data_IF_666961561052
#
_entry.id   IF_666961561052
#
_cell.length_a   1.000
_cell.length_b   1.000
_cell.length_c   1.000
_cell.angle_alpha   90.00
_cell.angle_beta   90.00
_cell.angle_gamma   90.00
#
_symmetry.space_group_name_H-M   'P 1'
#
loop_
_entity.id
_entity.type
_entity.pdbx_description
1 polymer ?
#
# COMPACT_ATOMS: atom_id res chain seq x y z
N UNK A 1 0.99 13.48 -14.89
CA UNK A 1 1.03 13.99 -14.19
C UNK A 1 2.45 13.79 -13.48
N UNK A 2 3.18 15.06 -12.81
CA UNK A 2 4.43 14.77 -11.93
C UNK A 2 4.19 14.34 -10.18
N UNK A 3 4.31 12.65 -10.09
CA UNK A 3 4.79 12.67 -8.56
C UNK A 3 5.16 13.56 -7.82
N UNK A 4 5.90 15.05 -8.47
CA UNK A 4 6.61 15.45 -7.49
C UNK A 4 5.95 16.91 -7.33
N UNK A 5 4.47 17.11 -8.17
CA UNK A 5 3.36 18.66 -8.31
C UNK A 5 2.01 17.78 -7.61
N UNK A 6 2.56 18.33 -6.01
CA UNK A 6 1.28 18.59 -5.10
C UNK A 6 1.01 19.42 -4.37
N UNK A 7 0.13 20.09 -3.74
CA UNK A 7 0.34 20.90 -2.50
C UNK A 7 0.04 19.83 -0.98
N UNK A 8 0.88 20.22 -0.67
CA UNK A 8 1.46 19.72 1.04
C UNK A 8 1.10 20.36 2.12
N UNK A 9 -0.04 19.27 2.63
CA UNK A 9 -1.11 20.24 4.12
C UNK A 9 0.16 18.98 5.07
N UNK A 10 0.58 19.87 6.13
CA UNK A 10 1.01 19.38 7.20
C UNK A 10 -0.02 19.42 8.72
N UNK A 11 -0.28 17.87 8.78
CA UNK A 11 -0.73 17.64 10.17
C UNK A 11 0.26 17.28 11.60
N UNK A 12 -0.52 17.01 12.65
CA UNK A 12 0.00 16.91 13.93
C UNK A 12 0.78 15.61 13.95
N UNK A 13 0.26 14.37 13.45
CA UNK A 13 1.37 13.25 13.12
C UNK A 13 1.79 13.34 11.73
N UNK A 14 1.06 13.16 10.80
CA UNK A 14 1.43 12.56 9.05
C UNK A 14 1.08 13.92 8.24
N UNK A 15 1.44 13.73 7.51
CA UNK A 15 1.15 14.54 5.84
C UNK A 15 0.22 14.12 5.23
N UNK A 16 -0.06 15.30 4.98
CA UNK A 16 -1.11 14.46 3.06
C UNK A 16 -0.45 15.60 2.14
N UNK A 17 -0.19 14.72 0.78
CA UNK A 17 -0.06 15.18 -0.75
C UNK A 17 -1.08 14.88 -1.45
N UNK A 18 -1.41 16.39 -1.69
CA UNK A 18 -2.92 16.59 -2.62
C UNK A 18 -2.47 16.84 -3.77
N UNK A 19 -2.96 16.21 -4.66
CA UNK A 19 -2.53 15.87 -6.63
C UNK A 19 -3.96 16.27 -6.76
N UNK A 20 -3.94 17.38 -7.51
CA UNK A 20 -5.24 17.93 -8.77
C UNK A 20 -5.21 17.72 -9.92
N UNK A 21 -6.35 16.40 -10.05
CA UNK A 21 -6.39 15.99 -11.56
C UNK A 21 -7.62 16.91 -12.06
N UNK A 22 -7.94 17.87 -11.60
CA UNK A 22 -9.44 18.69 -12.10
C UNK A 22 -9.98 18.53 -11.42
N UNK A 23 -11.28 17.53 -11.73
CA UNK A 23 -12.53 17.53 -11.05
C UNK A 23 -12.43 15.98 -10.14
N UNK A 24 -11.34 15.59 -10.29
CA UNK A 24 -10.33 14.74 -8.89
C UNK A 24 -9.52 15.13 -8.39
N UNK A 25 -9.09 14.96 -6.59
CA UNK A 25 -8.30 14.90 -6.26
C UNK A 25 -7.43 13.69 -5.54
N UNK A 26 -6.54 13.37 -5.32
CA UNK A 26 -5.57 12.56 -4.48
C UNK A 26 -5.69 12.79 -3.47
N UNK A 27 -5.60 12.65 -2.25
CA UNK A 27 -4.80 13.01 -1.19
C UNK A 27 -4.23 11.49 -0.41
N UNK A 28 -2.79 11.73 -0.64
CA UNK A 28 -2.00 10.83 -0.04
C UNK A 28 -1.71 11.09 1.45
N UNK A 29 -2.50 10.17 2.59
CA UNK A 29 -1.88 10.54 3.67
C UNK A 29 -0.70 9.50 4.22
N UNK A 30 0.10 9.79 4.22
CA UNK A 30 1.89 9.53 5.03
C UNK A 30 1.53 9.68 6.60
N UNK A 31 0.95 8.56 6.95
CA UNK A 31 1.10 8.36 8.39
C UNK A 31 2.48 9.19 9.31
N UNK A 32 3.06 8.83 9.13
CA UNK A 32 4.27 8.39 10.00
C UNK A 32 4.22 7.75 11.12
N UNK A 33 3.61 6.81 11.26
CA UNK A 33 3.51 5.92 12.33
C UNK A 33 4.74 4.88 12.21
N UNK A 34 4.44 3.96 13.28
CA UNK A 34 5.51 2.77 13.35
C UNK A 34 5.75 1.78 12.17
N UNK A 35 4.55 1.57 11.10
CA UNK A 35 4.36 0.35 10.39
C UNK A 35 4.95 1.53 8.79
N UNK A 36 4.74 3.19 9.30
CA UNK A 36 5.10 3.79 7.79
C UNK A 36 3.90 3.09 6.46
N UNK A 37 2.41 3.81 7.36
CA UNK A 37 1.22 3.01 6.53
C UNK A 37 0.92 4.67 5.09
N UNK A 38 0.45 4.47 4.35
CA UNK A 38 -0.15 5.17 3.61
C UNK A 38 -1.63 5.05 3.26
N UNK A 39 -2.51 6.29 3.50
CA UNK A 39 -3.91 6.11 3.19
C UNK A 39 -4.24 7.19 2.12
N UNK A 40 -5.57 6.66 1.13
CA UNK A 40 -5.45 6.99 -0.41
C UNK A 40 -6.87 7.47 -0.04
N UNK A 41 -7.11 9.21 -0.40
CA UNK A 41 -8.44 9.41 -0.49
C UNK A 41 -8.37 10.29 -1.91
N UNK A 42 -9.53 9.49 -2.61
CA UNK A 42 -9.86 10.13 -4.28
C UNK A 42 -11.36 10.72 -4.09
N UNK A 43 -11.55 12.38 -3.65
CA UNK A 43 -12.19 13.19 -3.74
C UNK A 43 -13.07 13.29 -5.23
N UNK A 44 -13.84 13.83 -5.24
CA UNK A 44 -14.85 14.42 -6.51
C UNK A 44 -15.88 15.04 -5.99
N UNK A 45 -16.12 16.20 -6.27
CA UNK A 45 -17.78 17.13 -5.81
C UNK A 45 -18.00 17.36 -4.33
N UNK A 46 -17.08 17.58 -3.59
CA UNK A 46 -17.07 16.97 -1.87
C UNK A 46 -17.16 16.20 -1.99
N UNK A 47 -17.50 14.92 -2.45
CA UNK A 47 -18.06 13.32 -2.15
C UNK A 47 -16.39 12.22 -2.18
N UNK A 48 -16.28 11.67 -1.43
CA UNK A 48 -14.55 10.91 -1.04
C UNK A 48 -14.91 9.39 -0.90
N UNK A 49 -14.02 8.63 -1.41
CA UNK A 49 -13.88 7.37 -1.09
C UNK A 49 -11.98 7.18 -0.97
N UNK A 50 -12.29 6.41 0.28
CA UNK A 50 -11.11 6.27 0.96
C UNK A 50 -10.33 4.60 0.70
N UNK A 51 -9.33 4.78 0.40
CA UNK A 51 -8.55 3.32 0.18
C UNK A 51 -7.40 2.87 1.68
N UNK A 52 -7.98 2.08 1.90
CA UNK A 52 -7.02 1.59 3.22
C UNK A 52 -7.56 2.50 4.65
N UNK A 53 -7.05 2.20 5.85
CA UNK A 53 -7.38 3.19 6.67
C UNK A 53 -6.03 2.90 7.68
N UNK A 54 -6.11 4.02 8.40
CA UNK A 54 -4.80 4.03 9.44
C UNK A 54 -4.94 2.56 10.63
N UNK A 55 -4.47 2.22 11.23
CA UNK A 55 -4.22 1.07 12.43
C UNK A 55 -4.04 2.04 13.67
N UNK A 56 -3.44 2.96 14.22
CA UNK A 56 -2.85 4.25 15.31
C UNK A 56 -4.38 4.57 15.68
N UNK A 57 -4.77 4.74 16.99
CA UNK A 57 -5.79 5.85 17.18
C UNK A 57 -5.20 7.73 17.21
N UNK A 58 -4.20 7.71 17.33
CA UNK A 58 -3.46 8.83 16.58
C UNK A 58 -3.77 9.38 15.71
N UNK A 59 -3.44 8.37 14.47
CA UNK A 59 -3.75 8.70 12.99
C UNK A 59 -5.43 8.89 12.94
N UNK A 60 -6.18 7.77 13.20
CA UNK A 60 -7.22 7.32 13.15
C UNK A 60 -8.07 8.79 13.43
N UNK A 61 -8.06 9.85 14.37
CA UNK A 61 -8.15 11.04 14.59
C UNK A 61 -8.07 11.93 13.89
N UNK A 62 -7.05 12.04 13.84
CA UNK A 62 -6.48 13.14 12.53
C UNK A 62 -6.98 13.06 11.52
N UNK A 63 -6.93 12.08 10.89
CA UNK A 63 -7.49 11.43 9.74
C UNK A 63 -8.78 11.84 9.44
N UNK A 64 -9.43 11.66 10.52
CA UNK A 64 -10.91 11.70 10.65
C UNK A 64 -11.55 13.38 10.71
N UNK A 65 -10.64 14.15 11.30
CA UNK A 65 -10.89 15.57 11.42
C UNK A 65 -10.65 15.99 9.93
N UNK A 66 -8.99 15.54 9.43
CA UNK A 66 -9.09 15.99 7.88
C UNK A 66 -10.26 15.72 7.64
N UNK A 67 -10.58 15.21 7.47
CA UNK A 67 -12.02 14.41 6.20
C UNK A 67 -13.21 15.15 6.38
N UNK A 68 -13.26 16.08 7.68
CA UNK A 68 -14.29 16.98 8.05
C UNK A 68 -14.59 17.79 7.08
N UNK A 69 -15.65 17.92 6.36
CA UNK A 69 -16.40 18.57 4.90
C UNK A 69 -16.22 17.64 3.61
N UNK A 70 -15.71 16.72 4.02
CA UNK A 70 -15.76 15.64 2.68
C UNK A 70 -16.59 14.42 2.66
N UNK A 71 -17.99 14.06 2.21
CA UNK A 71 -18.69 13.05 2.25
C UNK A 71 -18.53 12.01 2.13
N UNK A 72 -17.71 11.07 2.97
CA UNK A 72 -16.92 9.66 2.68
C UNK A 72 -17.83 8.92 2.23
N UNK A 73 -17.94 8.07 1.62
CA UNK A 73 -19.40 7.70 0.86
C UNK A 73 -18.94 5.97 1.01
N UNK A 74 -17.43 5.87 1.22
CA UNK A 74 -17.31 4.37 1.29
C UNK A 74 -15.58 4.48 1.66
N UNK A 75 -15.17 3.13 2.07
CA UNK A 75 -13.88 2.64 2.54
C UNK A 75 -13.73 1.38 1.89
N UNK A 76 -12.54 1.74 0.95
CA UNK A 76 -11.93 0.07 0.44
C UNK A 76 -11.44 -0.53 1.33
N UNK A 77 -11.14 -2.00 2.00
CA UNK A 77 -9.95 -2.64 2.64
C UNK A 77 -9.62 -3.33 1.83
N UNK A 78 -8.53 -3.14 1.62
CA UNK A 78 -7.77 -4.19 0.85
C UNK A 78 -6.82 -4.98 1.71
N UNK A 79 -6.10 -4.65 1.81
CA UNK A 79 -5.11 -5.40 2.88
C UNK A 79 -4.69 -5.11 4.80
N UNK A 80 -5.17 -3.87 4.78
CA UNK A 80 -5.05 -3.02 6.25
C UNK A 80 -6.70 -3.66 6.65
N UNK A 81 -6.79 -4.65 7.39
CA UNK A 81 -7.95 -5.14 8.16
C UNK A 81 -8.58 -4.89 9.24
N UNK A 82 -7.16 -3.89 10.02
CA UNK A 82 -7.17 -3.44 11.17
C UNK A 82 -7.69 -2.06 11.05
N UNK A 83 -8.23 -0.98 12.17
CA UNK A 83 -8.31 0.28 12.13
C UNK A 83 -10.08 0.72 12.22
N UNK A 84 -11.10 -0.47 12.63
CA UNK A 84 -12.20 -0.47 12.55
C UNK A 84 -12.77 0.84 13.29
N UNK A 85 -12.15 1.35 14.38
CA UNK A 85 -12.86 2.87 14.48
C UNK A 85 -12.58 3.89 13.93
N UNK A 86 -12.00 3.69 12.70
CA UNK A 86 -11.97 4.74 11.60
C UNK A 86 -13.33 4.63 11.11
N UNK A 87 -13.67 5.48 10.68
CA UNK A 87 -15.12 6.11 10.33
C UNK A 87 -16.18 4.92 10.31
N UNK A 88 -16.68 4.46 11.34
CA UNK A 88 -17.26 2.91 11.84
C UNK A 88 -18.86 3.31 11.24
N UNK A 89 -19.22 4.01 10.85
CA UNK A 89 -20.72 4.16 10.18
C UNK A 89 -20.50 4.73 8.30
N UNK A 90 -19.40 4.30 7.96
CA UNK A 90 -19.05 4.45 6.83
C UNK A 90 -19.06 3.17 5.70
N UNK A 91 -19.89 2.80 5.13
CA UNK A 91 -19.97 1.41 4.39
C UNK A 91 -18.50 0.68 3.89
N UNK A 92 -17.99 0.02 4.09
CA UNK A 92 -17.11 -0.96 3.92
C UNK A 92 -16.83 -1.90 2.64
N UNK A 93 -16.19 -1.80 1.95
CA UNK A 93 -15.62 -2.85 0.70
C UNK A 93 -14.64 -3.07 0.50
N UNK A 94 -14.57 -4.63 0.21
CA UNK A 94 -13.47 -5.46 0.40
C UNK A 94 -13.87 -7.16 -0.67
N UNK A 95 -13.36 -7.76 -1.12
CA UNK A 95 -13.29 -8.46 -1.66
C UNK A 95 -13.33 -9.65 -0.85
N UNK A 96 -13.90 -10.83 -0.48
CA UNK A 96 -13.81 -12.02 -0.28
C UNK A 96 -12.66 -12.48 0.49
N UNK A 97 -11.55 -12.45 -0.66
CA UNK A 97 -9.97 -12.59 0.11
C UNK A 97 -9.52 -11.77 0.67
N UNK A 98 -9.68 -10.41 0.85
CA UNK A 98 -9.38 -9.27 2.02
C UNK A 98 -10.03 -9.91 2.99
N UNK A 99 -11.20 -10.54 3.13
CA UNK A 99 -12.09 -10.54 4.42
C UNK A 99 -11.24 -12.22 5.33
N UNK A 100 -10.70 -12.96 4.49
CA UNK A 100 -10.58 -13.94 4.74
C UNK A 100 -8.88 -13.83 5.38
N UNK A 101 -8.10 -12.85 4.42
CA UNK A 101 -7.04 -12.74 5.00
C UNK A 101 -6.81 -12.19 5.80
N UNK A 102 -7.71 -10.88 6.65
CA UNK A 102 -8.04 -10.54 7.86
C UNK A 102 -8.49 -10.79 8.78
N UNK A 103 -9.17 -11.95 9.02
CA UNK A 103 -10.30 -12.77 9.93
C UNK A 103 -9.31 -13.88 9.98
N UNK A 104 -8.79 -14.54 9.33
CA UNK A 104 -8.19 -16.18 9.13
C UNK A 104 -7.27 -16.60 8.77
N UNK A 105 -6.52 -15.13 7.87
CA UNK A 105 -4.98 -15.38 7.18
C UNK A 105 -3.95 -14.89 7.86
N UNK A 106 -2.80 -14.35 6.91
CA UNK A 106 -1.85 -13.40 7.04
C UNK A 106 -2.08 -12.45 8.07
N UNK A 107 -3.22 -11.51 7.56
CA UNK A 107 -3.54 -9.89 7.92
C UNK A 107 -3.86 -10.49 9.43
N UNK A 108 -4.63 -11.66 9.92
CA UNK A 108 -5.03 -11.87 11.37
C UNK A 108 -3.82 -12.37 11.86
N UNK A 109 -2.73 -12.76 11.70
CA UNK A 109 -1.14 -12.93 12.12
C UNK A 109 -0.62 -11.52 12.50
N UNK A 110 -0.58 -10.68 11.23
CA UNK A 110 -0.17 -9.02 11.74
C UNK A 110 -0.68 -8.67 12.27
N UNK A 111 -2.17 -8.60 12.45
CA UNK A 111 -3.04 -7.64 13.93
C UNK A 111 -2.42 -8.60 15.59
N UNK A 112 -2.40 -9.33 15.56
CA UNK A 112 -1.95 -10.15 16.87
C UNK A 112 -0.62 -9.71 16.94
N UNK A 113 0.64 -9.76 16.19
CA UNK A 113 1.29 -9.28 16.61
C UNK A 113 1.60 -7.78 16.69
N UNK A 114 1.45 -6.89 15.86
CA UNK A 114 1.24 -5.50 15.84
C UNK A 114 0.46 -5.21 17.44
N UNK A 115 -0.70 -6.22 17.62
CA UNK A 115 -0.98 -5.37 19.19
C UNK A 115 -0.34 -6.00 20.25
N UNK A 116 0.46 -7.13 20.09
CA UNK A 116 2.01 -7.27 20.79
C UNK A 116 3.04 -6.11 20.94
N UNK A 117 3.47 -5.73 20.13
CA UNK A 117 3.99 -5.27 19.61
C UNK A 117 3.89 -3.33 20.27
N UNK A 118 2.81 -2.96 20.14
CA UNK A 118 2.20 -1.58 19.97
C UNK A 118 1.29 -1.03 21.56
N UNK A 119 0.10 -2.34 21.77
CA UNK A 119 -0.57 -2.05 22.78
C UNK A 119 -1.48 -1.06 22.17
N UNK A 120 -1.91 -0.58 23.41
CA UNK A 120 -2.71 0.61 23.40
C UNK A 120 -2.60 1.62 22.47
N UNK A 121 -1.79 1.64 21.44
CA UNK A 121 -1.57 2.97 20.85
C UNK A 121 -2.15 2.12 18.73
N UNK A 122 -2.50 1.26 18.47
CA UNK A 122 -3.00 0.28 17.87
C UNK A 122 -4.40 -0.12 17.82
N UNK A 123 -4.89 0.15 17.34
CA UNK A 123 -6.37 0.04 16.92
C UNK A 123 -6.86 -1.49 16.00
N UNK A 124 -6.38 -2.55 16.97
CA UNK A 124 -6.61 -4.21 16.48
C UNK A 124 -8.14 -4.40 16.30
N UNK A 125 -9.02 -3.81 16.29
CA UNK A 125 -10.27 -3.82 15.37
C UNK A 125 -10.51 -4.16 14.38
N UNK A 126 -11.20 -5.43 13.48
CA UNK A 126 -11.30 -5.57 12.45
C UNK A 126 -12.08 -5.15 11.88
N UNK A 127 -12.30 -4.51 11.00
CA UNK A 127 -13.48 -3.83 9.57
C UNK A 127 -14.52 -5.04 9.30
N UNK A 128 -15.59 -4.56 9.90
CA UNK A 128 -16.93 -5.00 9.31
C UNK A 128 -17.12 -4.83 7.69
N UNK A 129 -16.74 -5.62 6.85
CA UNK A 129 -17.26 -5.48 5.41
C UNK A 129 -18.99 -5.78 4.93
N UNK A 130 -19.03 -4.50 5.07
CA UNK A 130 -20.42 -4.16 3.83
C UNK A 130 -20.57 -4.49 3.10
N UNK A 131 -19.75 -4.92 2.26
CA UNK A 131 -20.39 -4.91 0.27
C UNK A 131 -19.11 -5.52 0.12
N UNK A 132 -19.43 -6.94 -0.31
CA UNK A 132 -18.22 -7.67 -1.27
C UNK A 132 -18.63 -7.00 -2.73
N UNK A 133 -17.14 -6.85 -3.10
CA UNK A 133 -16.63 -6.67 -4.38
C UNK A 133 -15.90 -7.90 -5.54
N UNK A 134 -16.48 -7.95 -5.79
CA UNK A 134 -15.25 -8.89 -7.26
C UNK A 134 -14.65 -8.04 -8.14
N UNK A 135 -14.49 -8.98 -8.80
CA UNK A 135 -13.66 -8.68 -9.94
C UNK A 135 -13.75 -7.69 -11.25
N UNK A 136 -13.67 -7.02 -11.53
CA UNK A 136 -13.84 -5.71 -12.61
C UNK A 136 -14.51 -4.44 -12.01
N UNK A 137 -15.32 -3.51 -12.43
CA UNK A 137 -15.52 -2.29 -12.44
C UNK A 137 -16.59 -2.34 -11.35
N UNK A 138 -16.33 -1.58 -10.36
CA UNK A 138 -17.14 -1.03 -9.22
C UNK A 138 -17.12 0.91 -9.04
N UNK A 139 -18.85 1.33 -8.90
CA UNK A 139 -18.84 2.80 -8.28
C UNK A 139 -19.26 3.21 -7.20
N UNK A 140 -18.52 4.13 -6.66
CA UNK A 140 -18.50 4.37 -4.99
C UNK A 140 -18.71 5.77 -5.06
N UNK A 141 -19.88 6.44 -4.04
CA UNK A 141 -20.01 7.93 -4.39
C UNK A 141 -19.65 8.76 -5.69
N UNK A 142 -20.00 8.10 -7.07
CA UNK A 142 -19.88 8.45 -8.31
C UNK A 142 -18.26 8.82 -8.68
N UNK A 143 -17.48 7.86 -7.83
CA UNK A 143 -15.93 7.63 -8.17
C UNK A 143 -15.65 6.22 -8.69
N UNK A 144 -15.52 5.76 -10.08
CA UNK A 144 -14.81 4.17 -10.87
C UNK A 144 -14.01 3.94 -10.07
N UNK A 145 -13.77 2.57 -9.85
CA UNK A 145 -12.57 1.79 -9.69
C UNK A 145 -12.41 0.50 -10.28
N UNK A 146 -11.77 -0.01 -10.66
CA UNK A 146 -11.48 -1.27 -11.42
C UNK A 146 -10.79 -2.47 -10.57
N UNK A 147 -11.27 -3.22 -10.14
CA UNK A 147 -10.99 -4.27 -8.93
C UNK A 147 -10.48 -5.25 -9.54
N UNK A 148 -8.78 -5.77 -9.17
CA UNK A 148 -8.21 -7.11 -8.90
C UNK A 148 -7.63 -7.66 -8.18
N UNK A 149 -8.62 -8.81 -8.10
CA UNK A 149 -8.67 -9.42 -6.75
C UNK A 149 -7.53 -10.30 -7.10
N UNK A 150 -6.10 -10.10 -5.71
CA UNK A 150 -5.13 -11.25 -5.69
C UNK A 150 -5.26 -12.60 -4.75
N UNK A 151 -4.41 -13.35 -4.47
CA UNK A 151 -4.37 -14.32 -3.34
C UNK A 151 -4.79 -14.34 -2.17
N UNK A 152 -4.14 -12.80 -1.32
CA UNK A 152 -5.01 -12.25 -0.08
C UNK A 152 -5.75 -11.08 -0.15
N UNK A 153 -5.73 -10.28 -1.05
CA UNK A 153 -6.86 -8.94 -0.94
C UNK A 153 -6.49 -8.67 -2.39
N UNK A 154 -6.97 -7.12 -2.43
CA UNK A 154 -7.12 -6.82 -4.36
C UNK A 154 -5.94 -5.89 -4.41
N UNK A 155 -5.33 -5.14 -5.79
CA UNK A 155 -5.19 -4.07 -6.17
C UNK A 155 -6.27 -3.07 -7.11
N UNK A 156 -6.31 -2.04 -7.03
CA UNK A 156 -6.82 -1.01 -7.67
C UNK A 156 -6.60 -0.24 -8.56
N UNK A 157 -7.06 -0.24 -9.65
CA UNK A 157 -7.12 1.00 -10.51
C UNK A 157 -8.26 1.86 -10.47
N UNK A 158 -7.92 3.22 -11.05
CA UNK A 158 -8.51 4.55 -10.44
C UNK A 158 -8.54 4.94 -12.00
N UNK A 159 -9.17 5.17 -12.88
CA UNK A 159 -9.39 5.25 -14.10
C UNK A 159 -9.23 6.72 -14.33
N UNK A 160 -10.33 7.53 -13.74
CA UNK A 160 -10.19 9.30 -13.88
C UNK A 160 -8.95 9.72 -12.89
N UNK A 161 -7.87 8.98 -12.80
CA UNK A 161 -6.79 9.65 -12.03
C UNK A 161 -5.42 8.95 -12.89
N UNK A 162 -5.76 7.99 -14.01
CA UNK A 162 -5.32 6.81 -14.28
C UNK A 162 -3.67 6.48 -13.33
N UNK A 163 -4.28 6.03 -12.51
CA UNK A 163 -3.58 5.54 -11.01
C UNK A 163 -3.99 4.18 -10.54
N UNK A 164 -2.94 3.70 -10.06
CA UNK A 164 -3.31 1.88 -9.36
C UNK A 164 -2.58 1.72 -8.57
N UNK A 165 -3.36 1.40 -7.20
CA UNK A 165 -3.01 1.08 -5.91
C UNK A 165 -2.82 -0.17 -5.87
N UNK A 166 -1.35 -0.81 -4.82
CA UNK A 166 -1.18 -2.27 -4.92
C UNK A 166 -0.15 -2.15 -3.48
N UNK A 167 -0.33 -3.18 -2.88
CA UNK A 167 0.29 -3.28 -1.27
C UNK A 167 2.16 -3.72 -1.88
N UNK A 168 3.26 -2.55 -1.98
CA UNK A 168 4.48 -2.69 -2.25
C UNK A 168 5.07 -2.14 -1.26
N UNK A 169 6.04 -2.54 -0.76
CA UNK A 169 7.72 -1.28 -0.29
C UNK A 169 7.98 -0.51 -1.71
N UNK A 170 8.50 0.33 -1.07
CA UNK A 170 8.81 1.52 -2.38
C UNK A 170 10.23 1.31 -2.93
N UNK A 171 10.35 2.16 -3.76
CA UNK A 171 11.44 1.92 -5.25
C UNK A 171 13.33 2.10 -4.31
N UNK A 172 13.22 2.71 -3.58
CA UNK A 172 14.83 2.86 -2.65
C UNK A 172 14.80 1.96 -1.50
N UNK A 173 13.87 1.08 -1.15
CA UNK A 173 13.55 0.12 0.20
C UNK A 173 13.86 -1.23 0.04
N UNK A 174 14.62 -2.00 0.35
CA UNK A 174 14.28 -3.18 0.55
C UNK A 174 13.10 -4.26 0.34
N UNK A 175 12.96 -5.11 -0.20
CA UNK A 175 11.53 -5.91 -0.12
C UNK A 175 11.53 -7.00 0.59
N UNK A 176 10.82 -7.68 0.53
CA UNK A 176 10.35 -8.55 1.03
C UNK A 176 10.33 -9.80 -0.31
N UNK A 177 11.24 -10.45 -0.60
CA UNK A 177 10.78 -11.51 -1.79
C UNK A 177 11.31 -12.79 -1.17
N UNK A 178 10.32 -13.67 -1.78
CA UNK A 178 10.40 -15.26 -1.32
C UNK A 178 10.53 -15.97 -2.16
N UNK A 179 11.94 -15.61 -3.44
CA UNK A 179 12.66 -16.47 -3.97
C UNK A 179 12.75 -15.57 -5.70
N UNK A 180 13.29 -16.30 -6.35
CA UNK A 180 13.32 -15.82 -7.81
C UNK A 180 12.27 -15.33 -8.34
N UNK A 181 11.05 -16.45 -7.86
CA UNK A 181 9.87 -16.80 -9.10
C UNK A 181 8.99 -15.96 -8.05
N UNK A 182 9.20 -15.17 -7.12
CA UNK A 182 8.21 -14.16 -6.81
C UNK A 182 8.53 -12.83 -7.27
N UNK A 183 10.16 -12.88 -7.18
CA UNK A 183 10.57 -11.45 -8.08
C UNK A 183 10.31 -11.51 -9.77
N UNK A 184 9.54 -12.64 -10.37
CA UNK A 184 9.45 -12.63 -11.81
C UNK A 184 7.88 -12.09 -11.59
N UNK A 185 7.08 -12.51 -10.62
CA UNK A 185 5.97 -12.10 -10.19
C UNK A 185 5.84 -10.20 -10.57
N UNK A 186 6.61 -10.08 -9.14
CA UNK A 186 6.18 -8.16 -9.16
C UNK A 186 7.21 -8.02 -10.26
N UNK A 187 8.38 -8.27 -10.89
CA UNK A 187 8.89 -7.55 -11.86
C UNK A 187 7.52 -7.64 -13.18
N UNK A 188 7.37 -8.69 -13.53
CA UNK A 188 6.09 -8.91 -14.23
C UNK A 188 4.54 -7.78 -14.16
N UNK A 189 3.82 -7.46 -12.78
CA UNK A 189 3.22 -6.58 -12.34
C UNK A 189 3.64 -5.21 -12.85
N UNK A 190 5.22 -4.95 -12.16
CA UNK A 190 5.55 -3.58 -12.50
C UNK A 190 5.74 -3.01 -14.02
N UNK A 191 6.19 -4.44 -14.82
CA UNK A 191 6.24 -4.25 -16.38
C UNK A 191 4.91 -3.76 -16.74
N UNK A 192 3.75 -4.54 -16.36
CA UNK A 192 2.19 -4.69 -16.62
C UNK A 192 1.76 -2.70 -16.66
N UNK A 193 1.99 -2.28 -15.01
CA UNK A 193 2.14 -0.54 -14.94
C UNK A 193 2.77 0.37 -16.14
N UNK A 194 4.38 -0.25 -16.31
CA UNK A 194 4.81 0.50 -17.67
C UNK A 194 3.63 0.60 -18.77
N UNK A 195 3.56 -0.62 -19.32
CA UNK A 195 2.77 -0.91 -20.55
C UNK A 195 1.46 -0.15 -20.63
N UNK A 196 0.93 -0.64 -19.38
CA UNK A 196 -0.58 1.04 -19.20
C UNK A 196 -0.40 2.36 -19.00
N UNK A 197 1.18 2.72 -18.57
CA UNK A 197 1.31 4.30 -18.44
C UNK A 197 0.20 4.22 -17.18
N UNK A 198 0.43 4.67 -16.59
CA UNK A 198 -0.07 5.13 -15.15
C UNK A 198 0.38 6.30 -14.75
N UNK A 199 -0.26 7.37 -13.91
CA UNK A 199 0.58 8.54 -13.68
C UNK A 199 1.20 8.34 -12.08
N UNK A 200 0.28 7.48 -11.17
CA UNK A 200 0.99 7.25 -10.32
C UNK A 200 0.60 5.56 -10.05
N UNK A 201 1.99 5.24 -9.34
CA UNK A 201 1.67 4.30 -8.63
C UNK A 201 1.46 4.23 -6.98
N UNK A 202 0.29 4.03 -6.19
CA UNK A 202 0.27 4.16 -5.02
C UNK A 202 0.53 2.93 -4.23
N UNK A 203 1.14 3.07 -3.17
CA UNK A 203 1.65 2.29 -2.44
C UNK A 203 1.22 1.81 -1.04
N UNK A 204 1.16 0.76 -0.14
CA UNK A 204 0.63 0.71 0.93
C UNK A 204 1.39 1.49 2.11
N UNK A 205 3.02 1.01 1.44
CA UNK A 205 3.69 1.64 2.59
C UNK A 205 4.95 2.65 2.23
N UNK A 206 4.78 3.70 0.93
CA UNK A 206 5.29 4.62 0.42
C UNK A 206 4.27 5.83 -0.52
N UNK A 207 5.24 6.91 -0.04
CA UNK A 207 4.71 8.11 -0.73
C UNK A 207 4.06 7.54 -2.56
N UNK A 208 3.57 8.22 -3.40
CA UNK A 208 3.13 7.59 -4.75
C UNK A 208 4.27 7.79 -5.25
N UNK A 209 4.40 6.98 -6.15
CA UNK A 209 5.42 6.97 -7.48
C UNK A 209 5.35 6.92 -8.69
N UNK A 210 6.10 6.92 -9.43
CA UNK A 210 5.58 6.86 -10.63
C UNK A 210 6.43 6.02 -11.61
N UNK A 211 6.44 5.63 -13.18
CA UNK A 211 6.60 4.74 -13.47
C UNK A 211 8.58 4.70 -13.41
N UNK A 212 9.18 5.67 -13.56
CA UNK A 212 10.60 5.85 -13.47
C UNK A 212 10.87 4.91 -12.19
N UNK A 213 10.23 5.01 -11.16
CA UNK A 213 10.56 4.51 -9.46
C UNK A 213 10.24 2.50 -9.98
N UNK A 214 9.39 2.41 -10.73
CA UNK A 214 8.94 1.10 -11.20
C UNK A 214 10.04 0.41 -11.97
N UNK A 215 10.53 1.11 -12.98
CA UNK A 215 11.74 0.77 -13.40
C UNK A 215 12.99 0.47 -12.74
N UNK A 216 12.83 1.22 -11.68
CA UNK A 216 14.09 1.50 -10.47
C UNK A 216 14.12 0.01 -9.81
N UNK A 217 12.52 -0.44 -8.95
CA UNK A 217 12.44 -1.37 -8.27
C UNK A 217 12.40 -2.69 -9.30
N UNK A 218 12.21 -2.28 -10.44
CA UNK A 218 12.56 -3.87 -11.64
C UNK A 218 14.34 -4.15 -11.33
N UNK A 219 15.15 -2.95 -11.67
CA UNK A 219 16.10 -3.29 -11.84
C UNK A 219 16.87 -3.92 -10.85
N UNK A 220 16.19 -3.49 -9.16
CA UNK A 220 16.80 -3.88 -8.16
C UNK A 220 16.30 -5.47 -7.86
N UNK A 221 15.13 -5.76 -8.26
CA UNK A 221 14.45 -7.02 -8.26
C UNK A 221 15.51 -7.96 -9.25
N UNK A 222 15.51 -7.21 -10.43
CA UNK A 222 16.59 -8.19 -11.54
C UNK A 222 18.23 -8.68 -10.24
N UNK A 223 18.71 -7.42 -9.73
CA UNK A 223 20.17 -7.80 -9.41
C UNK A 223 19.94 -8.72 -7.91
N UNK A 224 18.80 -8.66 -7.51
CA UNK A 224 18.69 -9.56 -6.11
C UNK A 224 18.91 -10.39 -6.92
N UNK A 225 18.43 -11.27 -7.79
CA UNK A 225 18.08 -13.21 -8.59
C UNK A 225 19.67 -13.00 -8.95
N UNK A 226 20.38 -11.92 -9.89
CA UNK A 226 21.93 -12.29 -10.14
C UNK A 226 22.22 -12.71 -8.99
N UNK A 227 22.33 -11.48 -7.47
CA UNK A 227 23.24 -11.47 -6.60
C UNK A 227 23.14 -13.17 -5.70
N UNK A 228 22.01 -13.64 -6.14
CA UNK A 228 21.43 -14.82 -4.97
C UNK A 228 22.46 -16.00 -5.86
N UNK A 229 22.10 -15.69 -7.66
CA UNK A 229 22.67 -16.91 -7.77
C UNK A 229 24.31 -17.26 -7.84
N UNK A 230 24.97 -16.05 -7.58
CA UNK A 230 26.34 -15.82 -7.48
C UNK A 230 26.88 -15.76 -5.03
N UNK A 231 25.73 -16.13 -4.61
CA UNK A 231 26.29 -15.76 -3.72
C UNK A 231 26.16 -17.48 -3.11
N UNK A 232 27.14 -17.87 -1.89
CA UNK A 232 27.81 -18.96 -1.12
C UNK A 232 26.55 -18.76 -0.08
N UNK A 233 25.81 -18.08 0.12
CA UNK A 233 24.64 -18.29 1.73
C UNK A 233 23.83 -16.94 1.56
N UNK A 234 22.78 -16.98 2.53
CA UNK A 234 22.63 -15.90 3.16
C UNK A 234 23.37 -14.39 3.66
N UNK A 235 24.52 -14.90 4.01
CA UNK A 235 25.05 -13.68 4.64
C UNK A 235 26.21 -13.06 3.08
N UNK A 236 26.53 -13.75 2.78
CA UNK A 236 27.40 -13.27 1.39
C UNK A 236 26.16 -12.59 0.39
N UNK A 237 24.83 -13.14 0.31
CA UNK A 237 24.06 -12.35 -0.60
C UNK A 237 23.70 -10.97 0.30
N UNK A 238 23.28 -10.78 1.34
CA UNK A 238 23.10 -9.68 1.93
C UNK A 238 24.03 -8.95 2.06
N UNK A 239 25.42 -8.79 2.34
CA UNK A 239 26.92 -8.42 2.45
C UNK A 239 27.01 -7.63 0.53
N UNK A 240 26.35 -8.40 -0.48
CA UNK A 240 26.49 -7.91 -1.70
C UNK A 240 25.26 -6.72 -2.10
N UNK A 241 24.28 -7.18 -1.40
CA UNK A 241 22.96 -6.28 -1.87
C UNK A 241 23.49 -4.61 -1.06
N UNK A 242 23.61 -5.25 0.19
CA UNK A 242 23.93 -3.86 0.69
C UNK A 242 25.23 -3.53 0.32
N UNK A 243 26.31 -3.81 -0.14
CA UNK A 243 27.08 -3.05 -0.90
C UNK A 243 27.04 -2.50 -1.96
N UNK A 244 25.75 -3.14 -3.47
CA UNK A 244 25.46 -2.46 -4.19
C UNK A 244 24.58 -1.03 -3.73
N UNK A 245 23.72 -1.76 -3.08
CA UNK A 245 22.10 -0.64 -2.44
C UNK A 245 21.82 0.03 -1.02
N UNK A 246 23.33 0.69 -0.54
CA UNK A 246 23.80 1.47 0.78
C UNK A 246 23.07 2.38 1.32
N UNK A 247 22.21 2.82 0.43
CA UNK A 247 21.32 4.05 0.27
C UNK A 247 19.94 3.33 1.38
N UNK A 248 19.53 2.02 0.68
CA UNK A 248 18.24 1.54 0.83
C UNK A 248 18.05 1.18 2.35
N UNK A 249 17.10 1.11 2.88
CA UNK A 249 16.00 1.88 4.18
C UNK A 249 15.58 -0.22 3.90
N UNK A 250 14.75 -0.44 5.15
CA UNK A 250 14.60 -2.08 5.31
C UNK A 250 15.59 -2.71 5.41
N UNK A 251 16.49 -3.08 6.18
CA UNK A 251 17.30 -3.93 6.30
C UNK A 251 16.82 -5.41 6.64
N UNK A 252 15.45 -5.37 7.65
CA UNK A 252 15.01 -6.11 8.25
C UNK A 252 14.14 -7.17 7.13
N UNK A 253 13.59 -5.94 6.10
CA UNK A 253 13.50 -6.90 4.91
C UNK A 253 13.99 -7.66 3.87
N UNK A 254 15.52 -7.21 3.66
CA UNK A 254 16.67 -7.62 3.24
C UNK A 254 16.94 -9.35 3.50
N UNK A 255 16.90 -9.06 5.29
CA UNK A 255 17.04 -10.68 6.20
C UNK A 255 15.92 -11.27 5.83
N UNK A 256 14.91 -11.05 5.55
CA UNK A 256 13.72 -12.23 5.25
C UNK A 256 14.08 -12.37 3.84
N UNK A 257 14.45 -11.67 3.18
CA UNK A 257 14.40 -12.21 1.26
C UNK A 257 15.54 -12.92 1.57
N UNK A 258 16.68 -12.78 2.39
CA UNK A 258 17.94 -13.36 2.18
C UNK A 258 17.21 -15.03 2.96
N UNK A 259 16.55 -15.20 3.72
CA UNK A 259 15.87 -16.37 4.29
C UNK A 259 15.69 -16.64 2.87
N UNK A 260 14.61 -16.40 2.74
CA UNK A 260 13.51 -17.16 1.37
C UNK A 260 14.85 -17.72 0.46
N UNK A 261 15.84 -17.27 0.02
CA UNK A 261 16.20 -17.45 -0.89
C UNK A 261 17.60 -18.35 -0.80
N UNK A 262 17.57 -19.09 0.47
CA UNK A 262 18.97 -19.39 1.07
C UNK A 262 18.21 -20.58 2.44
N UNK A 263 16.62 -20.69 2.21
CA UNK A 263 16.26 -21.25 2.97
C UNK A 263 16.62 -23.55 2.61
#
# INVERSE_FOLDING_TARGET
MNKNTFNQVKLAKGEVSVYDFGEVKLHAYKTNDFIDDEVFIVEKNGKAVVIESPCFHDNISELTEYLKGMKVEGVLVAYHGAGATFLPEVPKYATQNAVEYSENGGGKALITNFTAAFGASFDNTVHQVTNIIGEGKVTIGGIGFVIHPTHEAFDIEIPEINAVYTHMLGHDCHSIVAGSGHADVIISQLRGYIEKGYCLILTSHYTPEDLKDAETKIAYLEDLKIIAAESKNAEDFKAKVSALYPQYSGQNYLDMTAGFFFA
#
